data_IF_691885158559
#
_entry.id   IF_691885158559
#
_cell.length_a   1.000
_cell.length_b   1.000
_cell.length_c   1.000
_cell.angle_alpha   90.00
_cell.angle_beta   90.00
_cell.angle_gamma   90.00
#
_symmetry.space_group_name_H-M   'P 1'
#
loop_
_entity.id
_entity.type
_entity.pdbx_description
1 polymer ?
2 branched ?
3 non-polymer ?
4 water ?
#
# COMPACT_ATOMS: atom_id res chain seq x y z
N UNK A 1 -7.71 -19.04 -6.65
CA UNK A 1 -6.55 -18.65 -5.83
C UNK A 1 -7.17 -18.28 -4.53
N UNK A 2 -8.02 -19.16 -4.05
CA UNK A 2 -8.94 -18.83 -2.99
C UNK A 2 -10.16 -18.35 -3.75
N UNK A 3 -10.03 -17.26 -4.51
CA UNK A 3 -11.23 -16.70 -5.16
C UNK A 3 -11.06 -16.07 -6.54
N UNK A 4 -12.17 -16.06 -7.29
CA UNK A 4 -12.22 -15.46 -8.63
C UNK A 4 -12.19 -13.95 -8.52
N UNK A 5 -11.21 -13.34 -9.20
CA UNK A 5 -10.99 -11.90 -9.10
C UNK A 5 -11.10 -11.28 -10.49
N UNK A 6 -11.67 -10.08 -10.53
CA UNK A 6 -11.96 -9.39 -11.79
C UNK A 6 -11.33 -8.02 -11.74
N UNK A 7 -10.82 -7.55 -12.87
CA UNK A 7 -10.21 -6.20 -12.89
C UNK A 7 -11.27 -5.15 -12.62
N UNK A 8 -10.90 -4.12 -11.86
CA UNK A 8 -11.83 -3.04 -11.51
C UNK A 8 -11.42 -1.73 -12.18
N UNK A 9 -10.16 -1.69 -12.58
CA UNK A 9 -9.55 -0.58 -13.26
C UNK A 9 -8.37 -1.26 -13.91
N UNK A 10 -7.97 -0.75 -15.07
CA UNK A 10 -6.83 -1.31 -15.77
C UNK A 10 -5.53 -1.14 -14.97
N UNK A 11 -4.63 -2.11 -15.07
CA UNK A 11 -3.42 -2.09 -14.24
C UNK A 11 -2.54 -0.92 -14.63
N UNK A 12 -1.74 -0.45 -13.68
CA UNK A 12 -0.58 0.36 -14.00
C UNK A 12 0.57 -0.59 -14.21
N UNK A 13 1.11 -0.60 -15.42
CA UNK A 13 2.18 -1.53 -15.73
C UNK A 13 3.49 -0.75 -15.80
N UNK A 14 4.53 -1.30 -15.19
CA UNK A 14 5.84 -0.66 -15.05
C UNK A 14 5.78 0.83 -14.69
N UNK A 15 5.06 1.19 -13.63
CA UNK A 15 4.95 2.60 -13.27
C UNK A 15 6.30 3.19 -12.84
N UNK A 16 6.53 4.46 -13.20
CA UNK A 16 7.76 5.18 -12.85
C UNK A 16 7.70 5.66 -11.39
N UNK A 17 8.75 5.35 -10.63
CA UNK A 17 8.89 5.75 -9.23
C UNK A 17 9.67 7.08 -9.11
N UNK A 18 9.24 8.02 -8.25
CA UNK A 18 8.01 7.90 -7.43
C UNK A 18 6.75 8.04 -8.25
N UNK A 19 5.74 7.27 -7.88
CA UNK A 19 4.51 7.19 -8.63
C UNK A 19 3.36 7.80 -7.84
N UNK A 20 2.55 8.63 -8.50
CA UNK A 20 1.27 9.08 -7.94
C UNK A 20 0.21 8.91 -9.02
N UNK A 21 -0.85 8.15 -8.73
CA UNK A 21 -1.87 7.92 -9.74
C UNK A 21 -3.26 7.69 -9.17
N UNK A 22 -4.29 7.82 -10.02
CA UNK A 22 -5.67 7.69 -9.55
C UNK A 22 -6.05 6.27 -9.16
N UNK A 23 -6.84 6.18 -8.10
CA UNK A 23 -7.65 5.02 -7.85
C UNK A 23 -9.04 5.43 -8.33
N UNK A 24 -9.41 4.92 -9.50
CA UNK A 24 -10.57 5.42 -10.25
C UNK A 24 -11.91 5.14 -9.58
N UNK A 25 -12.58 6.22 -9.19
CA UNK A 25 -13.86 6.14 -8.49
C UNK A 25 -13.68 5.89 -7.00
N UNK A 26 -12.42 5.86 -6.56
CA UNK A 26 -12.09 5.73 -5.13
C UNK A 26 -12.03 4.29 -4.66
N UNK A 27 -11.44 4.06 -3.48
CA UNK A 27 -11.42 2.70 -2.94
C UNK A 27 -12.83 2.20 -2.73
N UNK A 28 -13.03 0.89 -2.88
CA UNK A 28 -14.36 0.28 -2.67
C UNK A 28 -14.21 -0.97 -1.81
N UNK A 29 -15.26 -1.32 -1.08
CA UNK A 29 -15.26 -2.55 -0.29
C UNK A 29 -14.98 -3.72 -1.21
N UNK A 30 -14.06 -4.58 -0.80
CA UNK A 30 -13.68 -5.75 -1.59
C UNK A 30 -12.66 -5.52 -2.69
N UNK A 31 -12.21 -4.28 -2.88
CA UNK A 31 -11.10 -4.01 -3.79
C UNK A 31 -9.78 -4.57 -3.26
N UNK A 32 -9.06 -5.25 -4.13
CA UNK A 32 -7.70 -5.70 -3.87
C UNK A 32 -6.72 -4.95 -4.76
N UNK A 33 -5.78 -4.24 -4.13
CA UNK A 33 -4.78 -3.48 -4.84
C UNK A 33 -3.47 -4.22 -4.63
N UNK A 34 -2.89 -4.72 -5.72
CA UNK A 34 -1.69 -5.55 -5.62
C UNK A 34 -0.52 -4.91 -6.29
N UNK A 35 0.60 -4.83 -5.56
CA UNK A 35 1.86 -4.30 -6.09
C UNK A 35 2.88 -5.41 -6.23
N UNK A 36 3.46 -5.51 -7.42
CA UNK A 36 4.48 -6.49 -7.71
C UNK A 36 5.73 -5.71 -8.10
N UNK A 37 6.82 -5.96 -7.38
CA UNK A 37 8.05 -5.22 -7.63
C UNK A 37 9.27 -5.77 -6.93
N UNK A 38 10.31 -4.94 -6.83
CA UNK A 38 11.59 -5.32 -6.23
C UNK A 38 12.19 -4.13 -5.52
N UNK A 39 12.71 -4.34 -4.31
CA UNK A 39 13.44 -3.27 -3.61
C UNK A 39 14.88 -3.16 -4.13
N UNK A 40 15.46 -1.98 -4.10
CA UNK A 40 16.86 -1.84 -4.50
C UNK A 40 17.75 -2.29 -3.33
N UNK A 41 19.02 -2.59 -3.61
CA UNK A 41 19.94 -2.96 -2.53
C UNK A 41 20.20 -1.80 -1.57
N UNK A 42 20.06 -0.58 -2.08
CA UNK A 42 20.33 0.65 -1.31
C UNK A 42 19.09 1.26 -0.62
N UNK A 43 17.97 0.54 -0.69
CA UNK A 43 16.75 0.93 0.03
C UNK A 43 16.98 0.99 1.55
N UNK A 44 16.40 2.00 2.19
CA UNK A 44 16.34 2.03 3.65
C UNK A 44 14.87 1.96 4.08
N UNK A 45 14.00 2.63 3.33
CA UNK A 45 12.56 2.70 3.61
C UNK A 45 11.79 2.76 2.29
N UNK A 46 10.55 2.30 2.29
CA UNK A 46 9.67 2.66 1.19
C UNK A 46 8.28 2.91 1.67
N UNK A 47 7.46 3.54 0.83
CA UNK A 47 6.12 3.96 1.25
C UNK A 47 5.08 3.63 0.18
N UNK A 48 3.94 3.10 0.62
CA UNK A 48 2.72 3.10 -0.20
C UNK A 48 1.70 3.94 0.57
N UNK A 49 1.15 4.97 -0.08
CA UNK A 49 0.15 5.85 0.57
C UNK A 49 -1.16 5.74 -0.17
N UNK A 50 -2.24 5.51 0.57
CA UNK A 50 -3.59 5.65 0.04
C UNK A 50 -4.13 6.98 0.50
N UNK A 51 -4.35 7.88 -0.44
CA UNK A 51 -4.54 9.26 -0.05
C UNK A 51 -5.66 9.92 -0.82
N UNK A 52 -6.06 11.08 -0.31
CA UNK A 52 -7.12 11.90 -0.88
C UNK A 52 -6.33 13.01 -1.57
N UNK A 53 -6.40 13.02 -2.90
CA UNK A 53 -5.64 13.94 -3.77
C UNK A 53 -4.11 13.74 -3.85
N UNK A 54 -3.48 14.60 -4.64
CA UNK A 54 -2.06 14.52 -4.97
C UNK A 54 -1.13 15.03 -3.86
N UNK A 55 -1.64 15.86 -2.96
CA UNK A 55 -0.72 16.62 -2.12
C UNK A 55 -0.10 15.87 -0.93
N UNK A 56 -0.72 14.77 -0.49
CA UNK A 56 -0.16 14.02 0.64
C UNK A 56 -0.46 14.58 2.02
N UNK A 57 -1.32 15.60 2.11
CA UNK A 57 -1.70 16.10 3.44
C UNK A 57 -2.73 15.23 4.14
N UNK A 58 -3.47 14.46 3.36
CA UNK A 58 -4.46 13.55 3.91
C UNK A 58 -4.24 12.18 3.35
N UNK A 59 -3.67 11.33 4.19
CA UNK A 59 -3.33 9.98 3.80
C UNK A 59 -4.14 9.05 4.71
N UNK A 60 -5.12 8.37 4.12
CA UNK A 60 -5.96 7.44 4.88
C UNK A 60 -5.14 6.29 5.47
N UNK A 61 -4.14 5.83 4.71
CA UNK A 61 -3.34 4.68 5.13
C UNK A 61 -1.95 4.82 4.53
N UNK A 62 -0.97 4.97 5.41
CA UNK A 62 0.44 5.10 5.07
C UNK A 62 1.03 3.77 5.52
N UNK A 63 1.62 3.04 4.58
CA UNK A 63 2.24 1.74 4.83
C UNK A 63 3.74 1.92 4.55
N UNK A 64 4.55 1.77 5.59
CA UNK A 64 5.96 2.21 5.52
C UNK A 64 6.96 1.21 6.13
N UNK A 65 7.37 0.21 5.34
CA UNK A 65 8.48 -0.69 5.72
C UNK A 65 9.80 0.06 5.94
N UNK A 66 10.47 -0.24 7.04
CA UNK A 66 11.72 0.41 7.39
C UNK A 66 12.78 -0.65 7.67
N UNK A 67 13.82 -0.68 6.84
CA UNK A 67 14.91 -1.63 7.02
C UNK A 67 15.87 -0.98 8.04
N UNK A 68 15.35 -0.77 9.26
CA UNK A 68 16.09 -0.12 10.36
C UNK A 68 15.80 -0.87 11.64
N UNK A 69 16.74 -0.84 12.59
CA UNK A 69 16.54 -1.48 13.92
C UNK A 69 16.07 -2.94 13.87
N UNK A 70 16.55 -3.66 12.86
CA UNK A 70 16.22 -5.06 12.67
C UNK A 70 15.12 -5.27 11.65
N UNK A 71 14.38 -4.20 11.34
CA UNK A 71 13.34 -4.31 10.31
C UNK A 71 11.98 -4.27 10.96
N UNK A 72 11.20 -3.26 10.60
CA UNK A 72 9.82 -3.15 11.09
C UNK A 72 8.98 -2.33 10.10
N UNK A 73 7.66 -2.31 10.31
CA UNK A 73 6.77 -1.63 9.36
C UNK A 73 5.82 -0.72 10.15
N UNK A 74 5.69 0.52 9.69
CA UNK A 74 4.85 1.50 10.32
C UNK A 74 3.60 1.68 9.48
N UNK A 75 2.46 1.68 10.16
CA UNK A 75 1.17 2.05 9.56
C UNK A 75 0.59 3.27 10.29
N UNK A 76 0.10 4.25 9.53
CA UNK A 76 -0.43 5.45 10.15
C UNK A 76 -1.41 6.15 9.19
N UNK A 77 -2.01 7.21 9.69
CA UNK A 77 -2.93 8.07 8.94
C UNK A 77 -2.49 9.51 9.15
N UNK A 78 -2.58 10.31 8.10
CA UNK A 78 -2.27 11.75 8.19
C UNK A 78 -3.55 12.49 7.86
N UNK A 79 -3.89 13.46 8.69
CA UNK A 79 -5.07 14.28 8.51
C UNK A 79 -4.64 15.72 8.63
N UNK A 80 -4.92 16.50 7.58
CA UNK A 80 -4.56 17.93 7.59
C UNK A 80 -3.07 18.16 7.93
N UNK A 81 -2.21 17.30 7.40
CA UNK A 81 -0.76 17.41 7.63
C UNK A 81 -0.24 16.89 8.97
N UNK A 82 -1.10 16.25 9.76
CA UNK A 82 -0.73 15.75 11.10
C UNK A 82 -0.82 14.22 11.16
N UNK A 83 0.28 13.58 11.56
CA UNK A 83 0.33 12.13 11.75
C UNK A 83 -0.43 11.77 13.02
N UNK A 84 -1.12 10.62 12.99
CA UNK A 84 -1.83 10.12 14.15
C UNK A 84 -0.90 9.19 14.91
N UNK A 85 -1.45 8.39 15.83
CA UNK A 85 -0.66 7.40 16.56
C UNK A 85 -0.21 6.24 15.67
N UNK A 86 1.09 5.97 15.66
CA UNK A 86 1.63 4.92 14.80
C UNK A 86 1.26 3.55 15.29
N UNK A 87 1.02 2.64 14.34
CA UNK A 87 0.95 1.23 14.63
C UNK A 87 2.19 0.58 14.00
N UNK A 88 3.01 -0.07 14.81
CA UNK A 88 4.22 -0.70 14.30
C UNK A 88 4.13 -2.20 14.43
N UNK A 89 4.49 -2.91 13.37
CA UNK A 89 4.66 -4.35 13.49
C UNK A 89 6.12 -4.64 13.43
N UNK A 90 6.62 -5.27 14.50
CA UNK A 90 8.08 -5.45 14.65
C UNK A 90 8.52 -6.71 13.93
N UNK A 91 8.41 -6.66 12.60
CA UNK A 91 8.78 -7.75 11.71
C UNK A 91 9.00 -7.15 10.34
N UNK A 92 9.92 -7.70 9.56
CA UNK A 92 10.17 -7.23 8.19
C UNK A 92 9.93 -8.38 7.21
N UNK A 93 8.81 -8.33 6.50
CA UNK A 93 8.46 -9.38 5.54
C UNK A 93 9.05 -9.22 4.14
N UNK A 94 9.73 -8.10 3.91
CA UNK A 94 10.46 -7.83 2.66
C UNK A 94 11.95 -8.09 2.83
N UNK A 95 12.62 -8.39 1.73
CA UNK A 95 14.08 -8.58 1.76
C UNK A 95 14.70 -7.64 0.74
N UNK A 96 15.75 -6.92 1.14
CA UNK A 96 16.39 -5.97 0.21
C UNK A 96 16.79 -6.69 -1.08
N UNK A 97 16.55 -6.04 -2.21
CA UNK A 97 16.97 -6.55 -3.51
C UNK A 97 16.22 -7.76 -3.99
N UNK A 98 15.12 -8.09 -3.33
CA UNK A 98 14.33 -9.26 -3.66
C UNK A 98 12.93 -8.87 -4.13
N UNK A 99 12.36 -9.64 -5.05
CA UNK A 99 10.98 -9.43 -5.49
C UNK A 99 9.99 -9.61 -4.34
N UNK A 100 8.85 -8.94 -4.45
CA UNK A 100 7.80 -9.04 -3.46
C UNK A 100 6.45 -8.86 -4.15
N UNK A 101 5.41 -9.45 -3.57
CA UNK A 101 4.03 -9.16 -3.94
C UNK A 101 3.39 -8.54 -2.69
N UNK A 102 2.78 -7.37 -2.85
CA UNK A 102 2.17 -6.67 -1.72
C UNK A 102 0.71 -6.38 -2.07
N UNK A 103 -0.20 -6.92 -1.28
CA UNK A 103 -1.62 -6.82 -1.59
C UNK A 103 -2.40 -6.15 -0.47
N UNK A 104 -3.16 -5.11 -0.81
CA UNK A 104 -4.03 -4.43 0.15
C UNK A 104 -5.47 -4.77 -0.15
N UNK A 105 -6.14 -5.41 0.80
CA UNK A 105 -7.57 -5.72 0.64
C UNK A 105 -8.44 -4.76 1.46
N UNK A 106 -9.38 -4.09 0.78
CA UNK A 106 -10.25 -3.16 1.49
C UNK A 106 -11.47 -3.91 2.02
N UNK A 107 -11.56 -4.05 3.34
CA UNK A 107 -12.76 -4.61 3.95
C UNK A 107 -13.58 -3.49 4.59
N UNK A 108 -14.78 -3.81 5.06
CA UNK A 108 -15.68 -2.79 5.62
C UNK A 108 -15.07 -1.98 6.79
N UNK A 109 -14.37 -2.65 7.70
CA UNK A 109 -13.83 -1.99 8.90
C UNK A 109 -12.30 -1.82 8.89
N UNK A 110 -11.62 -2.52 7.98
CA UNK A 110 -10.15 -2.52 7.96
C UNK A 110 -9.59 -2.75 6.59
N UNK A 111 -8.32 -2.37 6.43
CA UNK A 111 -7.45 -2.94 5.39
C UNK A 111 -6.79 -4.18 5.92
N UNK A 112 -6.67 -5.19 5.07
CA UNK A 112 -5.84 -6.37 5.35
C UNK A 112 -4.68 -6.32 4.38
N UNK A 113 -3.47 -6.52 4.87
CA UNK A 113 -2.28 -6.43 4.04
C UNK A 113 -1.57 -7.77 3.98
N UNK A 114 -1.38 -8.29 2.77
CA UNK A 114 -0.64 -9.54 2.55
C UNK A 114 0.69 -9.26 1.88
N UNK A 115 1.74 -9.93 2.35
CA UNK A 115 3.03 -9.83 1.72
C UNK A 115 3.46 -11.23 1.32
N UNK A 116 3.76 -11.38 0.02
CA UNK A 116 4.13 -12.67 -0.57
C UNK A 116 3.11 -13.77 -0.23
N UNK A 117 1.84 -13.38 -0.38
CA UNK A 117 0.66 -14.24 -0.22
C UNK A 117 0.33 -14.58 1.23
N UNK A 118 1.10 -14.03 2.16
CA UNK A 118 0.87 -14.29 3.57
C UNK A 118 0.36 -13.05 4.28
N UNK A 119 -0.62 -13.22 5.16
CA UNK A 119 -1.16 -12.08 5.90
C UNK A 119 -0.04 -11.45 6.72
N UNK A 120 0.03 -10.13 6.70
CA UNK A 120 1.06 -9.42 7.41
C UNK A 120 0.50 -8.50 8.52
N UNK A 121 -0.43 -7.61 8.17
CA UNK A 121 -0.97 -6.68 9.16
C UNK A 121 -2.41 -6.30 8.77
N UNK A 122 -3.25 -5.97 9.75
CA UNK A 122 -4.51 -5.29 9.46
C UNK A 122 -4.41 -3.85 9.94
N UNK A 123 -5.23 -2.98 9.37
CA UNK A 123 -5.25 -1.59 9.78
C UNK A 123 -6.69 -1.08 9.78
N UNK A 124 -7.21 -0.73 10.95
CA UNK A 124 -8.59 -0.22 11.05
C UNK A 124 -8.71 1.09 10.30
N UNK A 125 -9.77 1.26 9.51
CA UNK A 125 -10.06 2.56 8.86
C UNK A 125 -10.23 3.63 9.93
N UNK A 126 -9.46 4.72 9.81
CA UNK A 126 -9.63 5.88 10.68
C UNK A 126 -10.52 6.96 10.03
N UNK A 127 -10.52 6.95 8.70
CA UNK A 127 -11.34 7.83 7.88
C UNK A 127 -12.02 6.95 6.82
N UNK A 128 -13.12 7.41 6.19
CA UNK A 128 -13.73 6.58 5.13
C UNK A 128 -12.77 6.37 3.95
N UNK A 129 -12.66 5.11 3.54
CA UNK A 129 -11.70 4.69 2.54
C UNK A 129 -12.16 5.21 1.19
N UNK A 130 -13.45 5.50 1.05
CA UNK A 130 -13.92 5.85 -0.28
C UNK A 130 -13.46 7.26 -0.68
N UNK A 131 -13.02 8.04 0.31
CA UNK A 131 -12.35 9.34 0.09
C UNK A 131 -10.97 9.19 -0.58
N UNK A 132 -10.41 7.98 -0.53
CA UNK A 132 -9.12 7.71 -1.15
C UNK A 132 -9.26 7.58 -2.66
N UNK A 133 -8.64 8.50 -3.40
CA UNK A 133 -8.74 8.47 -4.85
C UNK A 133 -7.38 8.43 -5.49
N UNK A 134 -6.33 8.30 -4.67
CA UNK A 134 -4.95 8.36 -5.14
C UNK A 134 -4.09 7.32 -4.45
N UNK A 135 -3.21 6.69 -5.22
CA UNK A 135 -2.15 5.89 -4.63
C UNK A 135 -0.82 6.55 -4.90
N UNK A 136 0.06 6.57 -3.91
CA UNK A 136 1.38 7.13 -4.13
C UNK A 136 2.40 6.13 -3.62
N UNK A 137 3.39 5.84 -4.44
CA UNK A 137 4.45 4.90 -4.08
C UNK A 137 5.81 5.58 -4.23
N UNK A 138 6.64 5.53 -3.19
CA UNK A 138 8.00 6.03 -3.27
C UNK A 138 8.97 5.12 -2.55
N UNK A 139 10.27 5.35 -2.76
CA UNK A 139 11.32 4.52 -2.16
C UNK A 139 12.21 3.96 -3.25
N UNK A 140 13.33 3.34 -2.85
CA UNK A 140 14.28 2.78 -3.81
C UNK A 140 13.77 1.42 -4.23
N UNK A 141 12.90 1.41 -5.24
CA UNK A 141 12.30 0.17 -5.70
C UNK A 141 11.87 0.36 -7.14
N UNK A 142 11.57 -0.75 -7.81
CA UNK A 142 10.82 -0.70 -9.06
C UNK A 142 9.55 -1.53 -8.92
N UNK A 143 8.56 -1.25 -9.75
CA UNK A 143 7.32 -2.02 -9.79
C UNK A 143 7.08 -2.58 -11.19
N UNK A 144 6.70 -3.85 -11.26
CA UNK A 144 6.28 -4.48 -12.51
C UNK A 144 4.86 -4.03 -12.83
N UNK A 145 4.02 -3.94 -11.80
CA UNK A 145 2.62 -3.56 -11.98
C UNK A 145 1.91 -3.25 -10.69
N UNK A 146 0.80 -2.52 -10.79
CA UNK A 146 -0.20 -2.40 -9.72
C UNK A 146 -1.54 -2.82 -10.34
N UNK A 147 -2.23 -3.81 -9.77
CA UNK A 147 -3.55 -4.18 -10.26
C UNK A 147 -4.64 -3.80 -9.25
N UNK A 148 -5.87 -3.75 -9.74
CA UNK A 148 -7.05 -3.36 -8.99
C UNK A 148 -8.11 -4.40 -9.35
N UNK A 149 -8.52 -5.21 -8.37
CA UNK A 149 -9.41 -6.35 -8.62
C UNK A 149 -10.48 -6.48 -7.53
N UNK A 150 -11.65 -6.97 -7.92
CA UNK A 150 -12.76 -7.21 -6.99
C UNK A 150 -13.23 -8.66 -7.16
N UNK A 151 -13.88 -9.21 -6.13
CA UNK A 151 -14.63 -10.47 -6.24
C UNK A 151 -15.94 -10.26 -7.02
X LIG B 1 8.82 11.28 25.82
X LIG B 1 7.99 12.40 25.20
X LIG B 1 7.50 11.86 23.86
X LIG B 1 8.69 11.37 23.03
X LIG B 1 9.64 10.49 23.86
X LIG B 1 10.84 10.01 23.05
X LIG B 1 6.77 14.11 26.46
X LIG B 1 5.40 14.59 26.81
X LIG B 1 6.88 12.84 26.03
X LIG B 1 9.08 11.44 27.18
X LIG B 1 6.79 12.85 23.14
X LIG B 1 8.14 10.76 21.97
X LIG B 1 10.01 11.17 25.06
X LIG B 1 11.65 11.11 22.73
X LIG B 1 7.74 14.88 26.59
X LIG B 2 8.54 11.16 20.68
X LIG B 2 8.10 10.09 19.67
X LIG B 2 8.22 10.60 18.24
X LIG B 2 7.64 12.01 18.11
X LIG B 2 8.26 12.93 19.16
X LIG B 2 7.70 14.34 19.10
X LIG B 2 8.88 8.94 19.84
X LIG B 2 7.79 9.74 17.31
X LIG B 2 6.24 11.93 18.34
X LIG B 2 7.92 12.40 20.42
X LIG B 2 8.51 15.18 19.91
X LIG B 3 8.38 9.63 16.04
X LIG B 3 8.03 8.26 15.45
X LIG B 3 8.52 8.21 14.02
X LIG B 3 7.97 9.38 13.20
X LIG B 3 8.41 10.68 13.89
X LIG B 3 7.92 11.93 13.15
X LIG B 3 8.00 6.56 17.26
X LIG B 3 8.87 5.67 18.11
X LIG B 3 8.64 7.23 16.27
X LIG B 3 8.14 6.99 13.41
X LIG B 3 8.51 9.27 11.89
X LIG B 3 7.88 10.68 15.20
X LIG B 3 6.51 11.95 13.18
X LIG B 3 6.80 6.63 17.49
X LIG B 4 7.56 9.57 10.86
X LIG B 4 8.28 9.64 9.53
X LIG B 4 7.30 9.83 8.37
X LIG B 4 6.15 8.83 8.47
X LIG B 4 5.55 8.85 9.87
X LIG B 4 4.47 7.78 10.11
X LIG B 4 9.30 10.63 9.53
X LIG B 4 7.98 9.65 7.14
X LIG B 4 6.62 7.53 8.13
X LIG B 4 6.59 8.56 10.79
X LIG B 4 4.06 7.86 11.46
X LIG C 1 13.55 8.88 0.25
X LIG C 1 14.86 8.37 0.17
X LIG C 1 12.64 7.75 -0.19
X LIG C 1 11.41 7.85 0.49
X LIG C 1 12.43 7.92 -1.69
X LIG C 1 13.51 8.68 -2.19
#
# INVERSE_FOLDING_TARGET
>A
SGMALFSAQSPYINPIIPFTGPIQGGLQEGLQVTLQGTTKSFAQRFVVNFQNSFNGNDIAFHFNPRFEEGGYVVCNTKQNGQWGPEERKMQMPFQKGMPFELCFLVQRSEFKVMVNKKFFVQYQHRVPYHLVDTIAVSGCLKLSFITFQTQNFRPAHQA
>B hetero
1 NAG C1 C2 C3 C4 C5 C6 C7 C8 N2 O1 O3 O4 O5 O6 O7
2 GAL C1 C2 C3 C4 C5 C6 O2 O3 O4 O5 O6
3 NAG C1 C2 C3 C4 C5 C6 C7 C8 N2 O3 O4 O5 O6 O7
4 GAL C1 C2 C3 C4 C5 C6 O2 O3 O4 O5 O6
>C hetero
1 GOL C1 O1 C2 O2 C3 O3
#
